data_IF_274546019308
#
_entry.id   IF_274546019308
#
_cell.length_a   1.000
_cell.length_b   1.000
_cell.length_c   1.000
_cell.angle_alpha   90.00
_cell.angle_beta   90.00
_cell.angle_gamma   90.00
#
_symmetry.space_group_name_H-M   'P 1'
#
loop_
_entity.id
_entity.type
_entity.pdbx_description
1 polymer ?
#
# COMPACT_ATOMS: atom_id res chain seq x y z
N UNK A 1 -14.52 42.08 14.32
CA UNK A 1 -14.50 40.87 13.59
C UNK A 1 -13.06 40.52 13.21
N UNK A 2 -12.89 39.03 13.41
CA UNK A 2 -11.29 38.56 13.02
C UNK A 2 -11.32 38.63 11.61
N UNK A 3 -10.17 39.90 11.25
CA UNK A 3 -10.18 39.43 9.83
C UNK A 3 -10.01 38.00 9.47
N UNK A 4 -10.61 38.10 8.19
CA UNK A 4 -10.57 36.89 7.58
C UNK A 4 -9.22 36.45 6.76
N UNK A 5 -8.62 35.66 6.59
CA UNK A 5 -7.22 35.28 5.96
C UNK A 5 -8.21 35.13 4.35
N UNK A 6 -6.98 35.50 3.45
CA UNK A 6 -7.54 34.87 2.27
C UNK A 6 -8.01 33.40 1.90
N UNK A 7 -6.98 32.46 2.40
CA UNK A 7 -6.88 30.79 3.00
C UNK A 7 -8.08 30.55 3.23
N UNK A 8 -8.80 31.26 4.36
CA UNK A 8 -10.40 31.03 4.65
C UNK A 8 -11.31 31.52 3.90
N UNK A 9 -11.43 32.61 3.63
CA UNK A 9 -12.74 33.25 2.35
C UNK A 9 -12.21 32.40 1.19
N UNK A 10 -11.20 31.96 0.63
CA UNK A 10 -10.88 31.32 -0.58
C UNK A 10 -11.96 29.70 -0.23
N UNK A 11 -11.54 29.19 1.04
CA UNK A 11 -12.30 27.18 1.38
C UNK A 11 -13.68 27.84 1.96
N UNK A 12 -14.35 28.94 2.15
CA UNK A 12 -15.55 29.26 2.18
C UNK A 12 -16.57 29.65 0.76
N UNK A 13 -15.87 30.10 -0.25
CA UNK A 13 -16.04 30.26 -1.08
C UNK A 13 -16.14 28.52 -1.85
N UNK A 14 -15.28 28.44 -1.77
CA UNK A 14 -15.09 26.57 -2.49
C UNK A 14 -16.12 25.82 -1.82
N UNK A 15 -16.32 25.85 -0.76
CA UNK A 15 -17.57 25.26 0.36
C UNK A 15 -19.05 25.50 -0.21
N UNK A 16 -18.80 26.91 -0.30
CA UNK A 16 -20.36 27.21 -0.42
C UNK A 16 -21.09 26.73 -1.95
N UNK A 17 -19.77 27.05 -2.93
CA UNK A 17 -20.02 26.34 -4.52
C UNK A 17 -20.90 24.75 -4.21
N UNK A 18 -19.54 24.49 -3.68
CA UNK A 18 -19.90 22.68 -3.69
C UNK A 18 -20.87 22.22 -2.96
N UNK A 19 -21.76 22.83 -1.63
CA UNK A 19 -22.76 22.61 -1.13
C UNK A 19 -24.28 22.84 -1.51
N UNK A 20 -23.74 23.39 -3.18
CA UNK A 20 -24.88 23.95 -3.76
C UNK A 20 -24.49 23.85 -5.51
N UNK A 21 -24.77 22.56 -5.42
CA UNK A 21 -23.52 22.27 -7.29
C UNK A 21 -24.87 22.48 -8.35
N UNK A 22 -26.18 22.99 -7.94
CA UNK A 22 -27.49 23.35 -8.62
C UNK A 22 -27.84 24.36 -9.16
N UNK A 23 -26.80 25.13 -7.79
CA UNK A 23 -27.23 26.70 -8.23
C UNK A 23 -25.78 27.37 -8.67
N UNK A 24 -26.38 28.49 -9.22
CA UNK A 24 -25.16 29.58 -9.88
C UNK A 24 -24.97 31.06 -8.97
N UNK A 25 -23.97 31.44 -8.74
CA UNK A 25 -23.59 32.59 -7.80
C UNK A 25 -23.08 33.52 -8.48
N UNK A 26 -23.46 35.21 -8.87
CA UNK A 26 -22.82 36.27 -8.99
C UNK A 26 -22.03 36.69 -7.65
N UNK A 27 -20.71 37.28 -8.13
CA UNK A 27 -19.80 37.86 -7.23
C UNK A 27 -20.68 38.64 -5.96
N UNK A 28 -21.69 39.17 -6.38
CA UNK A 28 -22.57 39.70 -5.38
C UNK A 28 -23.01 38.76 -4.74
N UNK A 29 -23.37 37.91 -5.29
CA UNK A 29 -24.44 36.57 -4.40
C UNK A 29 -23.86 35.79 -3.34
N UNK A 30 -22.23 35.70 -3.99
CA UNK A 30 -21.33 35.05 -3.09
C UNK A 30 -21.08 36.02 -1.61
N UNK A 31 -20.96 37.14 -2.11
CA UNK A 31 -20.44 38.07 -1.04
C UNK A 31 -21.29 38.07 -0.19
N UNK A 32 -22.75 38.15 -0.69
CA UNK A 32 -23.97 38.23 0.25
C UNK A 32 -23.95 36.88 1.16
N UNK A 33 -23.83 35.79 0.29
CA UNK A 33 -24.38 34.59 1.47
C UNK A 33 -23.35 34.28 2.40
N UNK A 34 -22.15 34.92 2.00
CA UNK A 34 -20.69 34.67 3.61
C UNK A 34 -20.49 36.04 4.07
N UNK A 35 -21.13 36.86 3.92
CA UNK A 35 -21.64 38.43 4.95
C UNK A 35 -20.08 39.22 4.65
N UNK A 36 -19.55 39.06 2.84
CA UNK A 36 -18.31 39.78 2.79
C UNK A 36 -18.35 41.36 2.82
N UNK A 37 -17.67 41.72 3.28
CA UNK A 37 -18.28 42.91 3.00
C UNK A 37 -17.58 43.74 1.57
N UNK A 38 -18.21 44.86 1.21
CA UNK A 38 -18.13 45.37 -0.33
C UNK A 38 -16.98 46.02 -0.67
N UNK A 39 -16.14 46.23 0.02
CA UNK A 39 -14.58 46.98 0.05
C UNK A 39 -13.74 45.65 -0.39
N UNK A 40 -14.38 44.33 -0.21
CA UNK A 40 -13.73 42.96 -0.66
C UNK A 40 -13.60 42.87 -2.31
N UNK A 41 -14.89 43.35 -2.57
CA UNK A 41 -15.29 42.70 -3.61
C UNK A 41 -13.87 42.06 -4.80
N UNK A 42 -12.89 43.26 -4.87
CA UNK A 42 -11.90 42.89 -5.85
C UNK A 42 -11.37 41.76 -5.36
N UNK A 43 -10.73 41.34 -4.20
CA UNK A 43 -10.47 40.07 -3.50
C UNK A 43 -11.12 38.64 -3.99
N UNK A 44 -12.30 38.56 -3.30
CA UNK A 44 -13.18 38.11 -3.66
C UNK A 44 -12.88 37.63 -5.16
N UNK A 45 -12.85 38.40 -6.15
CA UNK A 45 -13.15 38.68 -8.02
C UNK A 45 -11.83 37.61 -8.07
N UNK A 46 -10.67 37.81 -7.89
CA UNK A 46 -9.17 37.36 -7.66
C UNK A 46 -9.33 36.04 -7.11
N UNK A 47 -9.58 35.64 -6.27
CA UNK A 47 -10.45 34.23 -5.06
C UNK A 47 -10.82 33.07 -6.14
N UNK A 48 -11.83 33.74 -6.87
CA UNK A 48 -12.68 33.40 -8.00
C UNK A 48 -12.29 32.88 -8.97
N UNK A 49 -11.21 33.87 -9.95
CA UNK A 49 -10.21 33.47 -10.66
C UNK A 49 -9.27 32.56 -10.26
N UNK A 50 -8.81 32.31 -9.60
CA UNK A 50 -8.07 31.43 -8.79
C UNK A 50 -8.29 29.73 -8.76
N UNK A 51 -10.18 30.00 -8.31
CA UNK A 51 -10.79 28.92 -8.00
C UNK A 51 -11.24 27.89 -9.45
N UNK A 52 -11.28 29.28 -10.21
CA UNK A 52 -11.91 28.69 -11.66
C UNK A 52 -10.72 28.24 -12.52
N UNK A 53 -9.62 28.44 -12.16
CA UNK A 53 -8.44 28.24 -12.93
C UNK A 53 -7.57 27.07 -11.98
N UNK A 54 -8.20 26.47 -11.15
CA UNK A 54 -7.29 25.26 -10.26
C UNK A 54 -8.28 24.03 -11.42
N UNK A 55 -6.94 23.16 -11.02
CA UNK A 55 -6.88 21.77 -11.65
C UNK A 55 -7.60 22.29 -13.27
N UNK A 56 -7.26 22.99 -13.93
CA UNK A 56 -7.62 23.20 -15.30
C UNK A 56 -8.95 23.57 -15.76
N UNK A 57 -9.38 24.24 -14.25
CA UNK A 57 -11.38 24.42 -14.14
C UNK A 57 -11.90 23.29 -14.30
N UNK A 58 -11.34 22.03 -13.55
CA UNK A 58 -12.39 21.35 -13.23
C UNK A 58 -13.19 21.24 -12.45
N UNK A 59 -13.24 22.30 -11.05
CA UNK A 59 -14.02 22.41 -10.08
C UNK A 59 -15.16 23.56 -10.27
N UNK A 60 -15.21 24.58 -10.95
CA UNK A 60 -15.90 25.44 -11.33
C UNK A 60 -15.92 25.69 -12.65
N UNK A 61 -17.29 26.25 -12.63
CA UNK A 61 -17.38 26.35 -14.39
C UNK A 61 -17.99 27.99 -13.72
N UNK A 62 -17.73 28.77 -15.25
CA UNK A 62 -17.95 29.89 -15.29
C UNK A 62 -19.30 30.24 -16.20
N UNK A 63 -20.09 30.46 -16.46
CA UNK A 63 -21.39 30.78 -17.39
C UNK A 63 -21.71 32.44 -17.40
N UNK A 64 -21.53 32.31 -18.64
CA UNK A 64 -21.76 33.88 -18.74
C UNK A 64 -23.00 34.06 -19.99
N UNK A 65 -23.42 34.64 -18.77
CA UNK A 65 -24.95 35.70 -19.50
C UNK A 65 -24.63 36.76 -19.71
N UNK A 66 -25.47 37.28 -20.39
CA UNK A 66 -25.40 38.46 -21.54
C UNK A 66 -24.80 40.20 -20.57
N UNK A 67 -24.79 39.56 -18.96
CA UNK A 67 -25.27 40.98 -18.14
C UNK A 67 -24.13 40.61 -16.85
N UNK A 68 -23.71 39.29 -16.87
CA UNK A 68 -22.39 39.23 -15.44
C UNK A 68 -22.10 37.82 -15.32
N UNK A 69 -21.15 37.62 -15.48
CA UNK A 69 -20.53 36.19 -14.93
C UNK A 69 -20.88 35.77 -13.47
N UNK A 70 -21.81 34.28 -14.08
CA UNK A 70 -21.90 32.97 -12.69
C UNK A 70 -20.79 31.92 -12.60
N UNK A 71 -20.83 31.64 -11.38
CA UNK A 71 -20.02 31.13 -11.21
C UNK A 71 -21.08 29.76 -10.49
N UNK A 72 -20.67 28.39 -11.10
CA UNK A 72 -21.48 27.40 -10.65
C UNK A 72 -20.30 25.94 -10.24
N UNK A 73 -20.41 25.26 -8.91
CA UNK A 73 -19.82 23.87 -9.26
C UNK A 73 -19.80 23.16 -10.28
N UNK A 74 -18.84 22.75 -10.78
CA UNK A 74 -18.82 21.72 -11.71
C UNK A 74 -18.95 20.61 -11.31
N UNK A 75 -18.63 20.48 -10.07
CA UNK A 75 -18.74 19.50 -9.05
C UNK A 75 -20.41 18.97 -8.92
N UNK A 76 -20.52 17.70 -9.38
CA UNK A 76 -22.30 17.59 -9.06
C UNK A 76 -22.48 16.74 -7.78
N UNK A 77 -21.67 16.82 -7.35
CA UNK A 77 -21.56 15.85 -5.76
C UNK A 77 -20.35 15.90 -5.49
N UNK A 78 -20.50 15.93 -3.64
CA UNK A 78 -18.97 15.88 -3.22
C UNK A 78 -18.14 14.62 -3.62
N UNK A 79 -18.39 13.74 -3.57
CA UNK A 79 -17.50 12.39 -4.41
C UNK A 79 -16.83 12.66 -5.38
N UNK A 80 -17.69 13.90 -6.31
CA UNK A 80 -16.69 14.24 -7.76
C UNK A 80 -15.34 14.84 -7.19
N UNK A 81 -15.28 15.63 -6.45
CA UNK A 81 -13.76 15.85 -5.94
C UNK A 81 -12.57 14.94 -5.76
N UNK A 82 -13.19 13.86 -5.40
CA UNK A 82 -11.87 12.60 -5.23
C UNK A 82 -11.78 11.65 -6.50
N UNK A 83 -12.63 12.60 -7.48
CA UNK A 83 -12.29 11.51 -9.05
C UNK A 83 -12.39 12.82 -10.12
N UNK A 84 -11.68 13.50 -10.32
CA UNK A 84 -12.29 15.25 -11.21
C UNK A 84 -11.75 14.55 -12.93
N UNK A 85 -10.85 13.64 -12.81
CA UNK A 85 -10.45 13.21 -14.66
C UNK A 85 -10.74 11.93 -14.46
N UNK A 86 -11.99 11.77 -15.76
CA UNK A 86 -11.98 9.92 -15.78
C UNK A 86 -11.40 8.80 -15.92
N UNK A 87 -9.68 9.24 -16.86
CA UNK A 87 -8.87 8.51 -16.63
C UNK A 87 -8.38 8.04 -15.84
N UNK A 88 -7.98 8.51 -14.74
CA UNK A 88 -7.49 8.40 -13.19
C UNK A 88 -8.73 7.50 -12.77
N UNK A 89 -9.65 8.07 -12.35
CA UNK A 89 -10.89 7.24 -12.00
C UNK A 89 -10.84 5.73 -13.15
N UNK A 90 -10.94 5.40 -13.67
CA UNK A 90 -10.62 4.16 -14.35
C UNK A 90 -9.82 3.61 -14.16
N UNK A 91 -8.61 3.92 -14.03
CA UNK A 91 -6.95 3.32 -13.40
C UNK A 91 -7.69 2.67 -12.08
N UNK A 92 -7.87 3.61 -11.37
CA UNK A 92 -8.32 3.56 -9.58
C UNK A 92 -9.28 2.41 -9.70
N UNK A 93 -10.03 2.19 -10.20
CA UNK A 93 -11.61 1.45 -10.78
C UNK A 93 -10.71 0.15 -10.55
N UNK A 94 -9.64 -0.22 -11.66
CA UNK A 94 -9.21 -1.32 -12.23
C UNK A 94 -7.98 -1.49 -11.14
N UNK A 95 -7.57 -1.11 -11.15
CA UNK A 95 -5.96 -1.47 -10.12
C UNK A 95 -6.95 -1.84 -8.17
N UNK A 96 -8.08 -0.80 -7.75
CA UNK A 96 -8.56 -1.39 -6.41
C UNK A 96 -9.60 -2.76 -6.51
N UNK A 97 -10.33 -2.77 -7.74
CA UNK A 97 -10.87 -3.99 -7.92
C UNK A 97 -9.79 -5.07 -7.76
N UNK A 98 -8.81 -5.19 -8.57
CA UNK A 98 -7.82 -5.88 -8.70
C UNK A 98 -6.93 -6.36 -6.80
N UNK A 99 -7.18 -5.52 -6.66
CA UNK A 99 -6.65 -5.22 -4.97
C UNK A 99 -7.29 -5.92 -4.24
N UNK A 100 -8.76 -6.16 -4.36
CA UNK A 100 -10.03 -6.70 -3.93
C UNK A 100 -10.06 -8.11 -4.20
N UNK A 101 -9.60 -8.54 -4.96
CA UNK A 101 -9.06 -9.80 -5.56
C UNK A 101 -7.73 -10.49 -4.97
N UNK A 102 -6.71 -9.80 -4.78
CA UNK A 102 -5.39 -10.34 -4.69
C UNK A 102 -5.66 -9.99 -2.98
N UNK A 103 -6.12 -9.36 -2.25
CA UNK A 103 -6.50 -9.59 -0.55
C UNK A 103 -7.43 -9.12 -0.13
N UNK A 104 -8.50 -10.52 -0.48
CA UNK A 104 -9.61 -10.71 0.33
C UNK A 104 -10.20 -9.92 1.66
N UNK A 105 -8.66 -9.91 2.30
CA UNK A 105 -9.83 -9.71 4.12
C UNK A 105 -9.83 -7.68 3.47
N UNK A 106 -9.37 -7.13 2.41
CA UNK A 106 -10.03 -5.41 2.61
C UNK A 106 -10.82 -5.62 1.34
N UNK A 107 -11.40 -6.58 1.02
CA UNK A 107 -12.62 -6.53 -0.44
C UNK A 107 -13.56 -5.77 0.48
N UNK A 108 -13.97 -5.96 1.03
CA UNK A 108 -15.16 -5.12 1.73
C UNK A 108 -15.28 -3.45 1.28
N UNK A 109 -14.01 -3.12 2.21
CA UNK A 109 -13.90 -2.01 2.27
C UNK A 109 -13.44 -1.53 0.43
N UNK A 110 -12.91 -2.07 -0.34
CA UNK A 110 -12.47 -1.76 -1.47
C UNK A 110 -13.68 -1.82 -2.51
N UNK A 111 -14.64 -3.00 -2.38
CA UNK A 111 -16.31 -3.05 -3.18
C UNK A 111 -16.75 -1.71 -2.64
N UNK A 112 -17.14 -1.19 -1.15
CA UNK A 112 -17.39 0.17 -0.46
C UNK A 112 -17.06 1.70 -1.42
N UNK A 113 -15.49 1.67 -1.55
CA UNK A 113 -14.82 2.57 -2.11
C UNK A 113 -15.66 2.70 -4.06
N UNK A 114 -15.27 1.14 -4.16
CA UNK A 114 -15.57 1.13 -6.01
C UNK A 114 -16.97 1.65 -6.22
N UNK A 115 -18.42 1.20 -5.34
CA UNK A 115 -19.32 1.50 -5.33
C UNK A 115 -19.39 3.12 -5.54
N UNK A 116 -18.56 3.71 -4.59
CA UNK A 116 -18.44 5.30 -4.28
C UNK A 116 -17.95 5.76 -5.36
N UNK A 117 -17.22 5.23 -6.09
CA UNK A 117 -16.55 5.79 -7.77
C UNK A 117 -17.99 5.70 -8.59
N UNK A 118 -18.26 5.00 -8.69
CA UNK A 118 -19.16 4.20 -9.48
C UNK A 118 -20.84 5.40 -9.10
N UNK A 119 -20.70 5.38 -7.93
CA UNK A 119 -21.84 6.17 -7.84
C UNK A 119 -21.83 7.97 -8.14
N UNK A 120 -20.11 8.20 -7.99
CA UNK A 120 -19.88 9.89 -8.37
C UNK A 120 -19.83 9.71 -9.98
N UNK A 121 -19.93 8.95 -10.50
CA UNK A 121 -19.63 9.04 -12.32
C UNK A 121 -20.99 9.81 -13.11
N UNK A 122 -20.68 10.32 -13.81
CA UNK A 122 -22.09 10.41 -14.86
C UNK A 122 -22.70 9.21 -15.68
N UNK A 123 -23.88 8.99 -15.63
CA UNK A 123 -24.34 8.07 -16.57
C UNK A 123 -23.51 7.45 -17.97
N UNK A 124 -23.56 8.16 -18.57
CA UNK A 124 -22.03 7.59 -19.63
C UNK A 124 -21.07 7.21 -19.19
N UNK A 125 -20.03 8.05 -18.56
CA UNK A 125 -18.77 7.29 -18.16
C UNK A 125 -18.84 6.15 -16.87
N UNK A 126 -20.05 6.16 -16.37
CA UNK A 126 -20.22 4.47 -15.44
C UNK A 126 -20.28 3.45 -16.36
N UNK A 127 -21.13 3.29 -17.57
CA UNK A 127 -21.54 2.34 -18.23
C UNK A 127 -19.81 2.45 -18.93
N UNK A 128 -19.26 3.19 -19.43
CA UNK A 128 -17.81 3.60 -20.07
C UNK A 128 -16.67 2.44 -18.87
N UNK A 129 -16.84 2.72 -17.69
CA UNK A 129 -16.05 2.11 -16.74
C UNK A 129 -16.74 0.93 -16.60
N UNK A 130 -17.93 0.39 -16.47
CA UNK A 130 -18.25 -1.10 -16.50
C UNK A 130 -17.95 -1.87 -17.43
N UNK A 131 -17.99 -1.44 -18.54
CA UNK A 131 -17.75 -2.07 -19.80
C UNK A 131 -15.97 -2.58 -20.01
N UNK A 132 -15.46 -1.42 -19.51
CA UNK A 132 -14.11 -1.63 -19.64
C UNK A 132 -13.10 -2.57 -18.31
N UNK A 133 -13.96 -2.55 -17.29
CA UNK A 133 -13.79 -3.51 -16.16
C UNK A 133 -13.61 -4.49 -16.59
N UNK A 134 -15.08 -5.01 -17.34
CA UNK A 134 -15.33 -6.32 -17.70
C UNK A 134 -14.30 -6.84 -18.63
N UNK A 135 -13.86 -5.97 -19.52
CA UNK A 135 -12.99 -6.20 -20.73
C UNK A 135 -11.29 -6.53 -20.07
N UNK A 136 -11.32 -5.45 -19.17
CA UNK A 136 -9.80 -5.54 -18.78
C UNK A 136 -9.78 -6.81 -17.44
N UNK A 137 -10.94 -7.14 -17.06
CA UNK A 137 -11.40 -8.80 -16.20
C UNK A 137 -10.92 -9.69 -17.24
N UNK A 138 -11.44 -9.79 -18.02
CA UNK A 138 -11.13 -11.14 -19.36
C UNK A 138 -9.47 -10.83 -19.61
N UNK A 139 -8.86 -9.97 -19.80
CA UNK A 139 -7.54 -9.81 -20.18
C UNK A 139 -6.34 -9.83 -19.08
N UNK A 140 -6.44 -9.48 -17.89
CA UNK A 140 -5.45 -8.78 -16.90
C UNK A 140 -5.77 -10.34 -15.78
N UNK A 141 -4.95 -11.64 -16.26
CA UNK A 141 -5.25 -12.40 -15.63
C UNK A 141 -3.67 -12.85 -14.43
N UNK A 142 -3.95 -13.16 -13.12
CA UNK A 142 -3.01 -13.01 -12.39
C UNK A 142 -2.40 -14.68 -12.30
N UNK A 143 -1.29 -15.06 -12.86
CA UNK A 143 -0.40 -16.22 -12.91
C UNK A 143 -0.60 -16.48 -11.36
N UNK A 144 -0.61 -17.47 -10.88
CA UNK A 144 -0.27 -18.48 -9.79
C UNK A 144 -1.70 -18.33 -8.63
N UNK A 145 -1.59 -18.89 -7.64
CA UNK A 145 -2.68 -19.43 -6.63
C UNK A 145 -2.95 -18.31 -5.51
N UNK A 146 -3.61 -17.51 -5.77
CA UNK A 146 -3.61 -16.15 -4.50
C UNK A 146 -4.13 -16.93 -3.17
N UNK A 147 -3.78 -15.86 -2.81
CA UNK A 147 -3.81 -16.75 -0.77
C UNK A 147 -5.07 -16.55 -0.30
N UNK A 148 -5.91 -17.65 0.05
CA UNK A 148 -6.96 -18.04 0.34
C UNK A 148 -7.15 -17.35 2.25
N UNK A 149 -8.14 -16.54 2.09
CA UNK A 149 -8.71 -16.10 3.49
C UNK A 149 -9.95 -16.39 4.15
N UNK A 150 -10.13 -16.62 5.18
CA UNK A 150 -11.33 -16.79 5.67
C UNK A 150 -12.35 -15.50 5.60
N UNK A 151 -13.75 -15.88 5.49
CA UNK A 151 -14.94 -14.60 5.07
C UNK A 151 -14.87 -13.39 6.36
N UNK A 152 -14.38 -14.26 7.37
CA UNK A 152 -14.26 -12.96 8.64
C UNK A 152 -13.10 -12.14 8.70
N UNK A 153 -12.00 -12.48 7.53
CA UNK A 153 -10.83 -11.88 7.25
C UNK A 153 -10.54 -10.32 7.49
N UNK A 154 -11.38 -9.75 7.17
CA UNK A 154 -11.85 -7.85 6.84
C UNK A 154 -12.27 -7.92 8.28
N UNK A 155 -12.64 -8.24 9.40
CA UNK A 155 -13.40 -7.92 10.63
C UNK A 155 -11.90 -8.11 11.52
N UNK A 156 -11.40 -9.40 11.32
CA UNK A 156 -10.11 -9.58 11.97
C UNK A 156 -8.75 -8.59 12.22
N UNK A 157 -8.97 -8.02 10.63
CA UNK A 157 -8.08 -7.03 10.45
C UNK A 157 -8.06 -5.51 10.97
N UNK A 158 -9.22 -5.22 10.64
CA UNK A 158 -10.20 -3.68 11.19
C UNK A 158 -9.29 -3.86 12.95
N UNK A 159 -9.88 -5.31 13.53
CA UNK A 159 -9.41 -5.41 15.07
C UNK A 159 -8.16 -5.39 15.42
N UNK A 160 -6.96 -5.42 14.46
CA UNK A 160 -5.59 -5.55 14.56
C UNK A 160 -5.56 -4.23 14.55
N UNK A 161 -5.76 -3.55 12.86
CA UNK A 161 -5.55 -1.90 12.72
C UNK A 161 -6.06 -1.16 13.85
N UNK A 162 -7.05 -0.97 14.39
CA UNK A 162 -7.91 -0.75 15.74
C UNK A 162 -6.81 -0.69 16.45
N UNK A 163 -6.64 -2.20 17.26
CA UNK A 163 -5.24 -2.36 18.49
C UNK A 163 -4.28 -1.28 18.40
N UNK A 164 -3.58 -1.22 16.95
CA UNK A 164 -2.17 -0.64 16.24
C UNK A 164 -2.68 0.92 16.67
N UNK A 165 -3.63 1.61 16.32
CA UNK A 165 -3.83 2.94 16.06
C UNK A 165 -4.03 3.13 17.91
N UNK A 166 -5.06 2.17 18.79
CA UNK A 166 -4.80 2.79 20.19
C UNK A 166 -4.45 2.36 21.35
N UNK A 167 -3.06 1.45 20.18
CA UNK A 167 -2.09 1.07 21.64
C UNK A 167 -2.66 0.02 22.52
N UNK A 168 -3.65 -1.22 22.10
CA UNK A 168 -4.07 -1.67 22.87
C UNK A 168 -3.58 -3.20 22.40
N UNK A 169 -3.48 -3.94 23.37
CA UNK A 169 -3.38 -5.28 23.36
C UNK A 169 -4.11 -5.98 22.43
N UNK A 170 -3.88 -7.49 21.68
CA UNK A 170 -5.17 -8.46 21.04
C UNK A 170 -5.37 -9.90 21.82
N UNK A 171 -6.19 -10.28 22.17
CA UNK A 171 -6.37 -11.69 22.59
C UNK A 171 -6.60 -12.31 21.23
N UNK A 172 -5.43 -13.37 20.90
CA UNK A 172 -5.46 -13.91 19.81
C UNK A 172 -5.51 -15.68 19.56
N UNK A 173 -6.29 -16.23 19.15
CA UNK A 173 -5.99 -18.18 18.95
C UNK A 173 -5.70 -18.03 17.38
N UNK A 174 -4.58 -18.74 17.61
CA UNK A 174 -3.91 -19.60 15.96
C UNK A 174 -4.25 -20.34 15.58
N UNK A 175 -4.15 -21.27 14.51
CA UNK A 175 -4.06 -22.80 14.12
C UNK A 175 -3.37 -23.64 15.37
N UNK A 176 -2.06 -23.62 15.61
CA UNK A 176 -1.83 -24.13 16.62
C UNK A 176 -1.61 -23.86 18.26
N UNK A 177 -2.93 -22.98 18.71
CA UNK A 177 -2.77 -22.84 19.94
C UNK A 177 -4.29 -22.80 20.31
N UNK A 178 -4.30 -24.16 21.66
CA UNK A 178 -5.72 -24.27 22.23
C UNK A 178 -6.50 -23.08 23.24
N UNK A 179 -5.21 -21.98 23.53
CA UNK A 179 -6.26 -21.03 24.67
C UNK A 179 -5.68 -19.55 23.95
N UNK A 180 -6.67 -18.87 23.89
CA UNK A 180 -6.21 -17.20 23.47
C UNK A 180 -4.91 -16.50 24.29
N UNK A 181 -3.78 -15.93 23.32
CA UNK A 181 -2.78 -15.58 24.00
C UNK A 181 -3.38 -13.66 23.59
N UNK A 182 -2.60 -13.51 24.60
CA UNK A 182 -2.25 -11.67 24.49
C UNK A 182 -1.39 -11.50 23.74
N UNK A 183 -1.36 -10.51 22.95
CA UNK A 183 -0.29 -9.75 22.37
C UNK A 183 0.07 -8.49 21.86
N UNK A 184 0.96 -7.77 21.72
CA UNK A 184 1.22 -6.29 21.27
C UNK A 184 1.60 -6.16 20.21
N UNK A 185 0.16 -6.07 19.43
CA UNK A 185 0.77 -5.12 17.80
C UNK A 185 1.21 -4.36 17.59
N UNK A 186 1.84 -4.79 16.93
CA UNK A 186 3.40 -3.47 16.03
C UNK A 186 2.86 -2.77 15.04
N UNK A 187 2.81 -3.53 14.06
CA UNK A 187 2.49 -3.18 12.71
C UNK A 187 1.88 -3.95 11.73
N UNK A 188 1.45 -3.91 10.93
CA UNK A 188 0.94 -4.98 9.96
C UNK A 188 2.22 -4.85 8.44
N UNK A 189 2.37 -6.56 8.21
CA UNK A 189 3.58 -6.36 7.14
C UNK A 189 2.86 -7.28 6.27
N UNK A 190 3.07 -6.13 4.85
CA UNK A 190 2.86 -7.33 3.78
C UNK A 190 4.18 -7.74 2.98
N UNK A 191 4.11 -9.07 2.73
CA UNK A 191 5.20 -9.98 2.27
C UNK A 191 4.66 -10.98 1.42
N UNK A 192 5.49 -10.94 -0.17
CA UNK A 192 5.05 -11.62 -1.04
C UNK A 192 3.57 -12.13 -0.98
N UNK A 193 2.80 -11.19 -1.24
CA UNK A 193 1.09 -11.04 -0.95
C UNK A 193 1.04 -11.68 0.28
N UNK A 194 1.43 -11.98 1.40
CA UNK A 194 1.11 -13.00 2.69
C UNK A 194 0.35 -11.64 3.74
N UNK A 195 0.26 -11.68 4.29
CA UNK A 195 -0.07 -10.47 5.56
C UNK A 195 0.59 -11.18 7.00
N UNK A 196 1.45 -10.13 7.75
CA UNK A 196 1.66 -10.36 9.11
C UNK A 196 1.75 -9.52 9.70
N UNK A 197 1.77 -9.82 11.22
CA UNK A 197 1.41 -9.03 11.83
C UNK A 197 2.68 -9.26 12.94
N UNK A 198 3.27 -7.73 12.72
CA UNK A 198 4.62 -7.80 13.94
C UNK A 198 4.28 -7.09 15.58
N UNK A 199 4.81 -8.26 16.32
CA UNK A 199 3.78 -8.14 17.76
C UNK A 199 5.11 -7.86 18.56
N UNK A 200 5.56 -7.57 19.56
CA UNK A 200 6.38 -7.33 20.25
C UNK A 200 5.74 -8.48 21.44
N UNK A 201 7.08 -9.02 22.17
CA UNK A 201 7.10 -10.01 23.22
C UNK A 201 6.69 -9.34 24.57
N UNK A 202 5.84 -10.37 25.32
CA UNK A 202 5.46 -10.13 26.41
C UNK A 202 6.33 -10.21 27.62
N UNK A 203 6.71 -11.35 27.52
CA UNK A 203 8.20 -12.06 28.15
C UNK A 203 9.60 -11.93 28.02
N UNK A 204 9.65 -11.28 26.65
CA UNK A 204 10.70 -10.71 26.64
C UNK A 204 10.52 -9.17 26.17
N UNK A 205 10.23 -8.36 26.63
CA UNK A 205 10.19 -6.76 26.23
C UNK A 205 11.43 -6.22 25.48
N UNK A 206 11.04 -5.68 24.21
CA UNK A 206 12.02 -5.40 23.10
C UNK A 206 12.01 -6.59 21.97
N UNK A 207 12.33 -7.84 22.19
CA UNK A 207 12.01 -8.99 21.58
C UNK A 207 10.76 -8.56 20.52
N UNK A 208 10.87 -9.03 19.26
CA UNK A 208 9.86 -8.99 18.09
C UNK A 208 9.58 -10.30 17.76
N UNK A 209 8.11 -10.80 17.16
CA UNK A 209 7.89 -12.02 16.48
C UNK A 209 7.00 -11.06 15.69
N UNK A 210 7.13 -12.52 14.31
CA UNK A 210 5.38 -12.25 13.48
C UNK A 210 4.48 -13.38 13.90
N UNK A 211 3.25 -12.78 13.20
CA UNK A 211 2.05 -13.81 13.13
C UNK A 211 1.87 -13.84 11.69
N UNK A 212 1.88 -14.74 11.22
CA UNK A 212 0.64 -15.26 9.64
C UNK A 212 -0.53 -14.85 9.99
N UNK A 213 -1.06 -13.79 9.63
CA UNK A 213 -2.54 -13.34 9.72
C UNK A 213 -3.42 -14.51 9.52
N UNK A 214 -3.43 -15.20 8.26
CA UNK A 214 -4.20 -16.24 8.12
C UNK A 214 -4.09 -17.39 9.18
N UNK A 215 -3.32 -17.35 9.66
CA UNK A 215 -3.66 -18.44 11.08
C UNK A 215 -4.16 -17.90 12.08
N UNK A 216 -4.54 -17.18 12.14
CA UNK A 216 -5.21 -16.30 13.48
C UNK A 216 -6.86 -16.77 13.25
N UNK A 217 -7.59 -17.66 13.84
CA UNK A 217 -8.96 -18.25 14.15
C UNK A 217 -9.53 -17.03 14.65
N UNK A 218 -9.28 -16.33 15.94
CA UNK A 218 -10.10 -15.15 16.12
C UNK A 218 -8.90 -14.43 16.65
N UNK A 219 -9.56 -12.79 17.08
CA UNK A 219 -8.81 -11.39 17.38
C UNK A 219 -9.79 -10.89 18.60
N UNK A 220 -9.65 -10.50 19.45
CA UNK A 220 -9.99 -9.79 20.05
C UNK A 220 -9.83 -8.52 20.62
N UNK A 221 -10.00 -7.24 21.02
CA UNK A 221 -9.31 -6.45 21.27
C UNK A 221 -9.87 -6.48 22.66
N UNK A 222 -8.16 -5.83 23.50
CA UNK A 222 -8.81 -6.44 25.01
C UNK A 222 -8.74 -4.90 25.39
N UNK A 223 -8.97 -4.75 27.20
CA UNK A 223 -8.86 -3.66 27.98
C UNK A 223 -7.37 -3.03 27.96
N UNK A 224 -6.25 -3.98 27.77
CA UNK A 224 -5.10 -3.46 27.83
C UNK A 224 -4.36 -2.87 27.23
N UNK A 225 -3.50 -1.90 27.89
CA UNK A 225 -2.67 -1.18 26.77
C UNK A 225 -1.59 -1.24 26.57
N UNK A 226 -0.61 -0.14 25.56
CA UNK A 226 0.68 -0.46 26.01
C UNK A 226 1.06 0.57 25.59
N UNK A 227 2.45 1.09 25.54
CA UNK A 227 3.61 1.95 25.24
C UNK A 227 4.16 1.50 23.86
N UNK A 228 4.48 2.85 22.84
CA UNK A 228 5.46 2.07 22.12
C UNK A 228 6.60 2.44 21.93
N UNK A 229 7.56 1.35 21.92
CA UNK A 229 8.90 1.66 22.52
C UNK A 229 9.87 1.71 21.00
N UNK A 230 9.88 2.79 20.36
CA UNK A 230 10.92 3.54 19.31
C UNK A 230 12.09 2.71 18.88
N UNK A 231 12.66 2.03 19.81
CA UNK A 231 14.02 0.82 19.80
C UNK A 231 13.26 -0.40 19.11
N UNK A 232 12.32 -0.99 19.56
CA UNK A 232 11.16 -2.32 19.25
C UNK A 232 10.84 -1.83 17.76
N UNK A 233 10.01 -0.54 17.69
CA UNK A 233 9.76 -0.14 15.86
C UNK A 233 10.55 -0.35 15.00
N UNK A 234 11.82 0.35 15.31
CA UNK A 234 12.74 0.43 14.74
C UNK A 234 13.40 -0.47 14.43
N UNK A 235 13.93 -1.98 15.23
CA UNK A 235 14.37 -2.88 14.93
C UNK A 235 13.48 -3.95 14.07
N UNK A 236 12.67 -3.74 14.12
CA UNK A 236 11.19 -4.34 13.49
C UNK A 236 11.06 -4.04 12.15
N UNK A 237 11.40 -2.85 11.72
CA UNK A 237 11.68 -2.28 9.96
C UNK A 237 12.84 -2.43 9.85
N UNK A 238 13.79 -2.53 10.50
CA UNK A 238 15.42 -2.78 10.07
C UNK A 238 15.06 -4.37 9.50
N UNK A 239 14.23 -5.22 10.26
CA UNK A 239 14.27 -6.92 9.84
C UNK A 239 13.50 -6.66 8.80
N UNK A 240 12.42 -5.81 8.55
CA UNK A 240 11.40 -6.40 7.56
C UNK A 240 12.36 -5.40 6.27
N UNK A 241 13.10 -4.61 6.02
CA UNK A 241 13.78 -3.81 5.22
C UNK A 241 14.98 -5.08 4.44
N UNK A 242 15.45 -6.25 5.19
CA UNK A 242 16.81 -7.12 4.97
C UNK A 242 15.78 -8.10 4.67
N UNK A 243 14.58 -8.24 4.51
CA UNK A 243 14.03 -8.67 3.44
C UNK A 243 13.40 -10.65 4.49
N UNK A 244 14.24 -10.66 5.23
CA UNK A 244 14.06 -12.13 6.01
C UNK A 244 13.48 -11.77 7.12
N UNK A 245 13.21 -10.80 7.54
CA UNK A 245 12.62 -10.37 8.86
C UNK A 245 11.76 -10.92 9.56
N UNK A 246 10.83 -11.80 8.82
CA UNK A 246 9.72 -12.27 9.13
C UNK A 246 9.98 -13.74 9.92
N UNK A 247 11.04 -14.40 9.95
CA UNK A 247 11.45 -15.69 10.59
C UNK A 247 12.86 -15.42 10.95
N UNK A 248 13.74 -14.27 10.95
CA UNK A 248 14.78 -13.79 11.14
C UNK A 248 15.01 -13.80 12.90
N UNK A 249 16.63 -13.91 13.68
CA UNK A 249 16.63 -13.78 14.07
C UNK A 249 16.93 -12.26 14.90
N UNK A 250 16.71 -11.97 16.13
CA UNK A 250 15.91 -10.54 16.51
C UNK A 250 16.83 -9.17 16.44
N UNK A 251 18.39 -9.66 16.53
CA UNK A 251 19.05 -8.36 15.78
C UNK A 251 20.27 -9.28 14.81
N UNK A 252 19.23 -8.45 13.33
CA UNK A 252 19.93 -9.49 12.19
C UNK A 252 21.39 -9.14 11.76
N UNK A 253 22.49 -9.70 11.43
CA UNK A 253 23.54 -8.82 11.16
C UNK A 253 23.48 -9.17 9.39
N UNK A 254 23.90 -8.20 8.73
CA UNK A 254 23.72 -8.27 7.27
C UNK A 254 25.16 -8.62 7.45
N UNK A 255 25.36 -9.24 6.15
CA UNK A 255 27.02 -9.69 5.98
C UNK A 255 27.13 -9.28 4.52
N UNK A 256 28.11 -9.61 3.84
CA UNK A 256 28.85 -8.88 2.81
C UNK A 256 28.55 -10.24 1.83
N UNK A 257 27.70 -10.08 0.58
CA UNK A 257 27.42 -11.38 0.02
C UNK A 257 28.14 -11.07 -1.30
N UNK A 258 28.35 -11.64 -2.12
CA UNK A 258 29.14 -11.84 -3.57
C UNK A 258 28.85 -13.08 -4.21
N UNK A 259 28.31 -12.72 -5.51
CA UNK A 259 27.61 -14.11 -5.94
C UNK A 259 28.00 -13.97 -7.76
N UNK A 260 28.34 -14.72 -8.45
CA UNK A 260 28.69 -14.99 -9.66
C UNK A 260 27.54 -15.09 -10.51
N UNK A 261 26.91 -14.90 -11.60
CA UNK A 261 26.03 -15.51 -12.48
C UNK A 261 26.43 -15.03 -13.85
N UNK A 262 25.55 -16.46 -14.67
CA UNK A 262 26.05 -16.00 -16.06
C UNK A 262 24.89 -14.92 -16.41
N UNK A 263 25.66 -14.68 -17.65
CA UNK A 263 24.62 -13.09 -18.23
C UNK A 263 23.52 -13.45 -18.83
N UNK A 264 23.02 -14.63 -19.16
CA UNK A 264 21.23 -14.94 -19.18
C UNK A 264 20.52 -14.35 -18.22
N UNK A 265 20.63 -14.57 -16.97
CA UNK A 265 20.21 -13.82 -15.73
C UNK A 265 19.90 -12.55 -15.91
N UNK A 266 20.68 -11.47 -16.47
CA UNK A 266 21.03 -10.02 -15.70
C UNK A 266 19.47 -9.27 -16.24
N UNK A 267 18.59 -9.21 -17.04
CA UNK A 267 17.57 -8.82 -16.64
C UNK A 267 16.31 -8.97 -15.87
N UNK A 268 16.32 -10.76 -15.01
CA UNK A 268 15.90 -10.70 -13.96
C UNK A 268 16.46 -9.94 -12.93
N UNK A 269 17.95 -10.16 -12.66
CA UNK A 269 18.56 -9.60 -11.82
C UNK A 269 18.29 -8.03 -11.38
N UNK A 270 18.37 -7.39 -12.28
CA UNK A 270 18.13 -5.78 -12.37
C UNK A 270 16.32 -5.63 -12.15
N UNK A 271 15.69 -6.38 -12.78
CA UNK A 271 13.93 -5.84 -12.97
C UNK A 271 13.60 -6.46 -11.36
N UNK A 272 14.30 -7.66 -10.74
CA UNK A 272 13.81 -7.74 -9.23
C UNK A 272 14.56 -8.09 -8.23
N UNK A 273 15.64 -6.83 -8.02
CA UNK A 273 17.01 -6.88 -6.84
C UNK A 273 15.92 -7.81 -5.64
N UNK A 274 17.04 -8.73 -5.01
CA UNK A 274 16.89 -9.60 -3.71
C UNK A 274 16.66 -8.10 -2.74
N UNK A 275 17.49 -7.53 -2.76
CA UNK A 275 17.47 -6.28 -2.19
C UNK A 275 17.80 -4.96 -2.67
N UNK A 276 17.57 -3.93 -2.12
CA UNK A 276 17.50 -2.11 -2.65
C UNK A 276 19.39 -2.08 -2.26
N UNK A 277 20.20 -2.80 -1.65
CA UNK A 277 21.87 -2.90 -1.55
C UNK A 277 22.03 -3.50 -2.76
N UNK A 278 21.66 -4.06 -3.39
CA UNK A 278 22.22 -5.17 -4.43
C UNK A 278 22.73 -4.08 -5.63
N UNK A 279 23.72 -4.76 -6.14
CA UNK A 279 24.78 -3.77 -7.30
C UNK A 279 25.10 -5.19 -8.21
N UNK A 280 24.88 -5.15 -9.48
CA UNK A 280 25.12 -6.39 -10.72
C UNK A 280 26.32 -5.02 -11.53
N UNK A 281 27.28 -5.70 -11.75
CA UNK A 281 28.71 -5.57 -12.22
C UNK A 281 29.15 -6.75 -13.41
N UNK A 282 29.23 -6.63 -14.52
CA UNK A 282 29.36 -7.06 -15.92
C UNK A 282 31.44 -7.18 -15.57
N UNK A 283 31.56 -9.03 -15.85
CA UNK A 283 33.38 -8.84 -15.77
C UNK A 283 33.51 -9.21 -16.79
N UNK A 284 34.68 -8.72 -17.28
CA UNK A 284 35.53 -8.93 -18.19
C UNK A 284 35.44 -10.29 -18.98
N UNK A 285 35.11 -11.38 -18.05
CA UNK A 285 34.54 -12.50 -19.05
C UNK A 285 32.81 -13.18 -19.57
N UNK A 286 32.35 -11.83 -19.47
CA UNK A 286 30.68 -11.58 -19.50
C UNK A 286 30.13 -11.84 -18.66
N UNK A 287 30.26 -13.12 -17.07
CA UNK A 287 30.03 -13.09 -15.93
C UNK A 287 29.46 -11.43 -15.32
N UNK A 288 28.25 -12.07 -14.56
CA UNK A 288 27.82 -10.81 -13.58
C UNK A 288 28.09 -11.33 -12.14
N UNK A 289 29.28 -9.95 -11.27
CA UNK A 289 29.40 -10.29 -10.25
C UNK A 289 27.90 -9.29 -9.52
N UNK A 290 26.87 -10.07 -8.51
CA UNK A 290 26.35 -9.25 -7.34
C UNK A 290 27.26 -9.14 -6.19
N UNK A 291 27.12 -7.97 -5.71
CA UNK A 291 27.26 -7.69 -4.64
C UNK A 291 26.11 -6.82 -3.57
N UNK A 292 25.94 -7.04 -2.49
CA UNK A 292 24.71 -6.46 -1.23
C UNK A 292 25.43 -6.95 -0.24
N UNK A 293 24.49 -6.35 1.12
CA UNK A 293 24.43 -6.81 2.59
C UNK A 293 22.99 -7.42 2.41
N UNK A 294 23.25 -8.77 2.93
CA UNK A 294 22.07 -9.61 3.35
C UNK A 294 22.45 -10.31 4.42
N UNK A 295 21.08 -10.98 4.76
CA UNK A 295 21.35 -11.79 5.91
C UNK A 295 21.29 -13.45 4.97
N UNK A 296 22.43 -13.83 5.85
CA UNK A 296 22.88 -15.38 5.48
C UNK A 296 21.54 -16.44 6.00
N UNK A 297 20.58 -16.26 5.32
CA UNK A 297 19.30 -17.47 6.20
C UNK A 297 18.53 -18.15 4.72
N UNK A 298 17.59 -18.75 4.97
CA UNK A 298 17.16 -19.56 4.15
C UNK A 298 16.14 -18.76 3.30
N UNK A 299 15.69 -17.41 3.60
CA UNK A 299 15.27 -17.10 2.22
C UNK A 299 16.71 -16.77 0.94
N UNK A 300 17.95 -16.12 1.24
CA UNK A 300 18.70 -16.06 0.76
C UNK A 300 19.62 -17.36 0.05
N UNK A 301 19.44 -18.64 0.97
CA UNK A 301 19.52 -19.81 0.41
C UNK A 301 18.83 -19.70 -1.26
N UNK A 302 17.26 -19.54 -0.60
CA UNK A 302 16.69 -20.51 -1.46
C UNK A 302 16.76 -19.56 -2.85
N UNK A 303 16.98 -18.23 -2.68
CA UNK A 303 16.88 -17.12 -3.84
C UNK A 303 18.00 -17.50 -4.93
N UNK A 304 18.92 -18.16 -4.03
CA UNK A 304 20.25 -18.57 -5.30
C UNK A 304 20.17 -19.72 -5.51
N UNK A 305 19.41 -20.57 -4.97
CA UNK A 305 18.38 -21.74 -5.41
C UNK A 305 18.01 -21.67 -6.70
N UNK A 306 17.50 -20.64 -6.59
CA UNK A 306 15.94 -20.44 -8.09
C UNK A 306 16.93 -20.03 -9.12
N UNK A 307 18.10 -19.95 -9.02
CA UNK A 307 19.05 -19.70 -10.41
C UNK A 307 19.78 -20.88 -11.00
N UNK A 308 19.20 -21.81 -10.10
CA UNK A 308 20.02 -23.35 -10.27
C UNK A 308 21.37 -22.98 -10.42
N UNK A 309 22.07 -23.84 -12.00
CA UNK A 309 22.92 -23.51 -12.67
C UNK A 309 23.77 -22.64 -12.81
N UNK A 310 22.80 -21.24 -13.07
CA UNK A 310 23.34 -19.88 -13.55
C UNK A 310 23.85 -19.37 -12.07
N UNK A 311 23.84 -19.84 -10.80
CA UNK A 311 24.47 -18.70 -9.52
C UNK A 311 26.01 -19.50 -9.25
N UNK A 312 26.98 -18.86 -8.97
CA UNK A 312 28.18 -19.60 -8.22
C UNK A 312 28.47 -18.18 -6.37
N UNK A 313 28.14 -18.88 -5.57
CA UNK A 313 28.34 -17.85 -4.44
C UNK A 313 29.50 -17.86 -4.10
N UNK A 314 30.18 -17.08 -4.12
CA UNK A 314 31.62 -16.47 -3.15
C UNK A 314 31.80 -16.51 -2.02
N UNK A 315 30.69 -14.82 -1.05
CA UNK A 315 30.37 -15.10 -0.15
C UNK A 315 29.01 -15.22 0.53
N UNK A 316 29.21 -15.57 1.57
CA UNK A 316 29.50 -15.22 2.68
C UNK A 316 29.87 -17.10 2.39
N UNK A 317 31.13 -17.76 3.19
CA UNK A 317 31.69 -19.13 2.98
C UNK A 317 30.50 -20.11 3.22
N UNK A 318 29.61 -19.97 4.52
CA UNK A 318 28.85 -20.22 5.04
C UNK A 318 28.02 -20.98 4.22
N UNK A 319 27.29 -19.91 3.26
CA UNK A 319 26.35 -20.11 2.24
C UNK A 319 26.90 -20.78 1.27
N UNK A 320 28.20 -20.62 1.14
CA UNK A 320 29.06 -21.41 -0.28
C UNK A 320 28.70 -23.59 0.11
N UNK A 321 28.92 -23.75 1.36
CA UNK A 321 29.18 -24.42 2.18
C UNK A 321 27.48 -25.34 2.25
N UNK A 322 26.68 -24.30 2.79
CA UNK A 322 25.37 -25.04 2.71
C UNK A 322 24.81 -25.78 1.55
N UNK A 323 25.10 -24.78 0.20
CA UNK A 323 25.03 -25.08 -0.72
C UNK A 323 25.68 -26.12 -1.32
N UNK A 324 26.97 -26.37 -1.29
CA UNK A 324 27.60 -27.56 -1.54
C UNK A 324 27.37 -29.10 -0.43
N UNK A 325 27.00 -28.74 0.73
CA UNK A 325 25.73 -29.60 1.22
C UNK A 325 24.27 -30.45 0.85
N UNK A 326 23.86 -29.32 0.73
CA UNK A 326 22.73 -29.51 -0.09
C UNK A 326 22.90 -30.22 -1.80
N UNK A 327 23.78 -30.06 -2.81
CA UNK A 327 24.26 -30.98 -3.66
C UNK A 327 24.83 -32.19 -3.34
N UNK A 328 25.07 -31.99 -2.88
CA UNK A 328 25.49 -33.65 -1.95
C UNK A 328 24.16 -34.75 -1.79
N UNK A 329 23.30 -33.97 -1.06
CA UNK A 329 21.71 -34.01 -0.71
C UNK A 329 21.46 -34.40 -1.96
N UNK A 330 21.52 -33.95 -2.72
CA UNK A 330 20.33 -33.99 -4.32
C UNK A 330 21.10 -35.06 -4.92
N UNK A 331 22.29 -35.28 -4.95
CA UNK A 331 23.18 -36.29 -5.65
C UNK A 331 22.87 -37.72 -4.87
N UNK A 332 23.14 -37.82 -3.59
CA UNK A 332 22.51 -39.33 -2.88
C UNK A 332 20.95 -39.20 -3.06
N UNK A 333 20.32 -38.27 -3.07
CA UNK A 333 18.80 -38.91 -3.41
C UNK A 333 18.21 -39.09 -4.42
N UNK A 334 18.65 -38.43 -5.74
CA UNK A 334 18.34 -38.58 -7.16
C UNK A 334 19.11 -39.75 -8.02
N UNK A 335 20.24 -39.76 -7.25
CA UNK A 335 21.10 -41.09 -7.73
C UNK A 335 20.79 -42.64 -7.29
N UNK A 336 19.94 -42.25 -6.20
CA UNK A 336 19.49 -44.18 -6.03
C UNK A 336 18.55 -44.33 -6.76
N UNK A 337 18.70 -45.43 -7.85
CA UNK A 337 17.77 -46.12 -9.00
C UNK A 337 16.46 -46.19 -8.22
N UNK A 338 15.34 -45.89 -8.61
CA UNK A 338 14.26 -46.18 -8.57
C UNK A 338 13.51 -47.69 -8.36
#
# INVERSE_FOLDING_TARGET
MADITRADRVLQLFALLISNPSRSYSISDLMEALEIPENERRNVQRDMQTLTSANGGAYIRVLSDSRAFRYQSAIKSADNLLFPNFENTMLHFVFLQRIANMYPAASDTVTDLLEKIQKSLPANEKKAVEQLAQDLNSRILFAGTPPTFEEDSSEKLKVILRAIHERRKISTVSINEFKPHVRIPLMVILYHGEIYIGCESQTHPGDTYTLKFRRIQSVELTKETFQDNPKTLEMLRKRVRLGSAIFGPQDPKAEDVEIIFKDDVQAYLEEKPFQRSMKVEKLRNGRLLVTMKALNDDLLFRWVLSYADSAEVIKPIALRNKLREFSYFLDSTYHRNP
#
